data_IF_093058093496
#
_entry.id   IF_093058093496
#
_cell.length_a   1.000
_cell.length_b   1.000
_cell.length_c   1.000
_cell.angle_alpha   90.00
_cell.angle_beta   90.00
_cell.angle_gamma   90.00
#
_symmetry.space_group_name_H-M   'P 1'
#
loop_
_entity.id
_entity.type
_entity.pdbx_description
1 polymer ?
#
# COMPACT_ATOMS: atom_id res chain seq x y z
N UNK A 1 36.75 -8.81 -25.11
CA UNK A 1 37.43 -8.18 -24.15
C UNK A 1 37.96 -6.37 -24.53
N UNK A 2 36.90 -5.52 -23.73
CA UNK A 2 36.96 -5.81 -22.76
C UNK A 2 37.26 -4.66 -21.33
N UNK A 3 36.53 -3.90 -21.05
CA UNK A 3 37.34 -2.76 -19.74
C UNK A 3 35.58 -2.38 -19.17
N UNK A 4 35.64 -2.55 -17.83
CA UNK A 4 34.87 -2.00 -16.85
C UNK A 4 35.21 -1.21 -15.99
N UNK A 5 34.63 0.36 -16.33
CA UNK A 5 34.79 1.42 -15.84
C UNK A 5 34.38 1.08 -14.59
N UNK A 6 35.67 0.82 -13.51
CA UNK A 6 35.05 0.58 -11.85
C UNK A 6 35.72 2.54 -11.33
N UNK A 7 34.46 3.02 -11.16
CA UNK A 7 34.48 4.14 -10.45
C UNK A 7 34.82 3.34 -8.69
N UNK A 8 36.09 4.06 -8.43
CA UNK A 8 36.64 4.24 -7.21
C UNK A 8 36.05 5.34 -6.64
N UNK A 9 35.24 4.88 -5.38
CA UNK A 9 35.38 6.09 -3.77
C UNK A 9 36.47 6.69 -3.08
N UNK A 10 36.77 7.86 -3.82
CA UNK A 10 37.83 8.69 -2.80
C UNK A 10 37.80 8.60 -1.07
N UNK A 11 38.44 8.03 -0.70
CA UNK A 11 38.88 8.18 0.78
C UNK A 11 39.31 9.40 1.40
N UNK A 12 38.49 10.49 1.85
CA UNK A 12 39.03 11.86 2.60
C UNK A 12 40.56 11.66 2.86
N UNK A 13 40.97 13.00 2.92
CA UNK A 13 42.25 13.13 3.83
C UNK A 13 42.02 13.03 5.38
N UNK A 14 43.32 12.31 5.89
CA UNK A 14 43.09 12.39 7.23
C UNK A 14 43.31 13.76 7.94
N UNK A 15 43.51 14.76 7.07
CA UNK A 15 43.21 16.08 7.72
C UNK A 15 42.21 16.59 7.75
N UNK A 16 41.24 16.49 7.05
CA UNK A 16 39.63 16.79 6.66
C UNK A 16 39.06 16.12 8.72
N UNK A 17 39.73 14.89 8.84
CA UNK A 17 38.87 14.25 9.71
C UNK A 17 39.89 14.69 11.23
N UNK A 18 40.68 15.38 11.34
CA UNK A 18 41.20 16.57 12.69
C UNK A 18 40.68 17.81 13.15
N UNK A 19 40.20 18.09 11.64
CA UNK A 19 39.42 19.45 12.08
C UNK A 19 38.07 19.34 12.71
N UNK A 20 37.66 18.66 12.68
CA UNK A 20 35.79 17.78 12.97
C UNK A 20 36.24 17.62 14.46
N UNK A 21 37.11 17.27 15.16
CA UNK A 21 37.25 17.19 16.40
C UNK A 21 38.58 18.49 17.55
N UNK A 22 38.95 19.07 16.57
CA UNK A 22 39.26 20.12 17.93
C UNK A 22 38.25 21.17 18.18
N UNK A 23 36.97 21.22 17.43
CA UNK A 23 36.13 22.01 17.54
C UNK A 23 35.13 21.23 18.91
N UNK A 24 35.15 19.92 19.22
CA UNK A 24 34.63 19.23 20.15
C UNK A 24 35.20 19.57 21.27
N UNK A 25 36.84 20.16 21.58
CA UNK A 25 37.38 20.05 23.02
C UNK A 25 37.11 21.43 23.56
N UNK A 26 36.24 22.66 22.71
CA UNK A 26 36.51 24.05 23.53
C UNK A 26 35.13 24.28 23.97
N UNK A 27 33.94 23.38 24.59
CA UNK A 27 32.74 23.50 25.00
C UNK A 27 32.29 22.83 26.55
N UNK A 28 33.58 22.22 27.27
CA UNK A 28 33.23 21.35 28.05
C UNK A 28 33.68 22.05 29.86
N UNK A 29 33.72 23.61 29.57
CA UNK A 29 34.12 24.10 30.90
C UNK A 29 33.37 25.51 30.99
N UNK A 30 32.45 25.58 31.30
CA UNK A 30 31.36 26.56 32.26
C UNK A 30 30.72 26.37 32.86
N UNK A 31 30.10 26.59 34.20
CA UNK A 31 29.49 26.32 35.24
C UNK A 31 28.33 26.93 34.49
N UNK A 32 27.16 25.62 34.91
CA UNK A 32 25.56 25.31 34.49
C UNK A 32 24.83 26.14 35.19
N UNK A 33 24.34 27.40 34.02
CA UNK A 33 23.28 27.72 34.90
C UNK A 33 22.04 26.61 34.20
N UNK A 34 20.61 26.74 34.68
CA UNK A 34 20.13 25.81 34.96
C UNK A 34 19.19 25.73 33.14
N UNK A 35 19.49 24.50 32.13
CA UNK A 35 19.00 24.36 30.75
C UNK A 35 17.79 22.63 31.44
N UNK A 36 16.62 23.74 31.07
CA UNK A 36 15.48 22.05 30.95
C UNK A 36 15.81 21.60 29.11
N UNK A 37 15.67 20.49 29.35
CA UNK A 37 15.52 19.74 28.63
C UNK A 37 15.97 17.92 28.72
N UNK A 38 15.51 17.29 29.63
CA UNK A 38 15.22 15.78 29.84
C UNK A 38 13.70 15.82 29.54
N UNK A 39 13.41 15.71 28.46
CA UNK A 39 11.85 15.14 28.71
C UNK A 39 11.79 13.52 28.57
N UNK A 40 11.04 12.95 29.32
CA UNK A 40 10.87 11.89 29.40
C UNK A 40 10.04 11.24 28.26
N UNK A 41 10.10 10.14 27.08
CA UNK A 41 9.30 9.96 26.66
C UNK A 41 7.64 9.52 27.04
N UNK A 42 6.91 10.27 27.64
CA UNK A 42 5.95 10.19 28.14
C UNK A 42 4.85 9.90 26.87
N UNK A 43 4.07 8.65 27.16
CA UNK A 43 3.21 7.67 26.66
C UNK A 43 2.41 8.85 26.98
N UNK A 44 2.10 9.92 25.59
CA UNK A 44 0.77 10.40 25.47
C UNK A 44 -0.92 9.34 25.44
N UNK A 45 -0.78 9.01 26.26
CA UNK A 45 -2.22 8.52 26.96
C UNK A 45 -3.30 9.46 26.75
N UNK A 46 -4.14 9.38 25.96
CA UNK A 46 -5.40 10.36 25.39
C UNK A 46 -6.13 10.18 26.72
N UNK A 47 -6.59 11.96 26.78
CA UNK A 47 -7.51 11.61 28.44
C UNK A 47 -8.48 10.92 27.90
N UNK A 48 -9.20 10.72 29.38
CA UNK A 48 -10.24 10.27 29.85
C UNK A 48 -11.53 11.09 29.11
N UNK A 49 -11.64 12.37 28.87
CA UNK A 49 -12.18 13.05 28.12
C UNK A 49 -12.23 13.07 27.10
N UNK A 50 -11.01 13.40 26.05
CA UNK A 50 -11.39 13.05 25.09
C UNK A 50 -11.48 11.16 24.56
N UNK A 51 -11.39 10.08 25.30
CA UNK A 51 -11.77 8.95 24.97
C UNK A 51 -13.50 8.78 25.62
N UNK A 52 -13.84 9.07 26.34
CA UNK A 52 -15.65 9.68 26.35
C UNK A 52 -16.05 10.24 25.11
N UNK A 53 -15.35 11.26 24.45
CA UNK A 53 -15.33 11.89 23.22
C UNK A 53 -15.82 10.76 22.45
N UNK A 54 -14.75 10.35 22.08
CA UNK A 54 -14.29 9.04 21.28
C UNK A 54 -15.71 8.17 21.51
N UNK A 55 -16.10 7.83 22.29
CA UNK A 55 -17.10 6.58 22.29
C UNK A 55 -18.53 7.01 22.22
N UNK A 56 -19.11 8.55 22.72
CA UNK A 56 -19.88 9.05 22.54
C UNK A 56 -19.87 9.39 21.11
N UNK A 57 -19.26 9.53 19.89
CA UNK A 57 -19.18 9.68 18.63
C UNK A 57 -19.52 8.41 18.12
N UNK A 58 -18.65 7.28 18.52
CA UNK A 58 -18.80 5.96 18.01
C UNK A 58 -20.35 5.29 18.35
N UNK A 59 -20.80 5.60 19.33
CA UNK A 59 -22.64 5.76 19.73
C UNK A 59 -23.01 6.20 18.66
N UNK A 60 -22.89 7.17 18.48
CA UNK A 60 -23.88 8.13 17.33
C UNK A 60 -23.70 7.68 16.19
N UNK A 61 -22.45 7.06 15.29
CA UNK A 61 -22.63 6.92 14.29
C UNK A 61 -22.89 4.76 14.24
N UNK A 62 -23.29 4.64 15.02
CA UNK A 62 -23.64 3.45 15.48
C UNK A 62 -24.77 3.33 15.40
N UNK A 63 -25.49 4.05 16.30
CA UNK A 63 -27.09 4.35 15.54
C UNK A 63 -27.82 5.02 14.94
N UNK A 64 -26.93 5.62 14.16
CA UNK A 64 -27.39 6.08 12.74
C UNK A 64 -27.34 5.23 11.61
N UNK A 65 -26.20 4.12 11.59
CA UNK A 65 -25.82 2.89 10.88
C UNK A 65 -27.22 2.01 11.27
N UNK A 66 -27.43 1.47 12.74
CA UNK A 66 -28.42 0.44 13.00
C UNK A 66 -29.78 1.34 12.68
N UNK A 67 -29.70 2.64 12.65
CA UNK A 67 -31.66 2.91 11.94
C UNK A 67 -31.84 2.56 10.93
N UNK A 68 -30.65 2.67 9.93
CA UNK A 68 -30.93 2.23 8.21
C UNK A 68 -30.73 1.03 7.73
N UNK A 69 -30.64 0.04 8.67
CA UNK A 69 -29.86 -1.63 8.85
C UNK A 69 -31.51 -2.25 9.06
N UNK A 70 -31.99 -2.80 7.86
CA UNK A 70 -33.44 -3.58 8.10
C UNK A 70 -33.59 -4.63 9.13
N UNK A 71 -31.99 -5.36 9.52
CA UNK A 71 -31.97 -6.66 10.64
C UNK A 71 -31.97 -5.71 11.71
N UNK A 72 -31.81 -4.48 12.33
CA UNK A 72 -31.58 -4.34 13.71
C UNK A 72 -33.00 -3.86 14.28
N UNK A 73 -32.39 -3.82 15.68
CA UNK A 73 -34.17 -3.85 16.46
C UNK A 73 -34.69 -2.37 16.53
N UNK A 74 -33.72 -1.39 16.39
CA UNK A 74 -34.23 -0.20 16.04
C UNK A 74 -34.08 0.55 15.03
N UNK A 75 -34.30 -0.57 13.64
CA UNK A 75 -35.01 -0.17 12.47
C UNK A 75 -36.21 0.75 12.73
N UNK A 76 -35.68 2.14 12.08
CA UNK A 76 -36.56 3.36 11.66
C UNK A 76 -37.11 2.92 10.20
N UNK A 77 -37.99 2.79 9.42
CA UNK A 77 -38.63 2.15 8.09
C UNK A 77 -38.76 3.39 7.59
N UNK A 78 -37.95 3.93 7.50
CA UNK A 78 -37.42 5.82 6.58
C UNK A 78 -37.14 5.43 5.20
N UNK A 79 -37.76 5.22 4.51
CA UNK A 79 -37.57 5.09 3.19
C UNK A 79 -35.74 4.68 3.03
N UNK A 80 -35.55 3.64 2.69
CA UNK A 80 -34.32 3.06 2.37
C UNK A 80 -34.04 3.80 1.35
N UNK A 81 -32.69 4.16 1.89
CA UNK A 81 -31.63 5.16 0.82
C UNK A 81 -31.65 3.81 -0.65
N UNK A 82 -32.59 3.68 -1.31
CA UNK A 82 -32.15 2.55 -2.41
C UNK A 82 -31.39 3.48 -2.80
N UNK A 83 -30.42 2.31 -3.29
CA UNK A 83 -29.15 2.46 -4.46
C UNK A 83 -29.71 2.64 -5.86
N UNK A 84 -29.39 3.85 -6.24
CA UNK A 84 -30.23 4.13 -7.81
C UNK A 84 -29.04 3.59 -8.40
N UNK A 85 -29.71 2.86 -9.66
CA UNK A 85 -28.68 2.02 -10.36
C UNK A 85 -28.14 3.75 -11.19
N UNK A 86 -28.26 4.55 -11.59
CA UNK A 86 -27.73 5.75 -12.41
C UNK A 86 -26.90 6.93 -11.21
N UNK A 87 -27.10 6.42 -10.04
CA UNK A 87 -25.41 7.29 -9.21
C UNK A 87 -24.06 6.51 -9.83
N UNK A 88 -23.29 7.83 -9.90
CA UNK A 88 -22.34 7.10 -11.04
C UNK A 88 -21.27 6.56 -9.90
N UNK A 89 -21.40 6.17 -8.26
CA UNK A 89 -21.08 5.67 -7.49
C UNK A 89 -21.51 4.44 -6.78
N UNK A 90 -22.87 3.78 -8.36
CA UNK A 90 -23.50 2.67 -7.93
C UNK A 90 -21.99 1.65 -7.97
N UNK A 91 -22.55 0.34 -7.38
CA UNK A 91 -21.55 -0.91 -6.93
C UNK A 91 -19.74 -0.66 -6.76
N UNK A 92 -19.83 0.60 -6.21
CA UNK A 92 -18.38 1.05 -5.99
C UNK A 92 -18.27 1.29 -4.05
N UNK A 93 -17.15 0.35 -4.23
CA UNK A 93 -17.08 1.03 -2.11
C UNK A 93 -17.01 2.56 -2.12
N UNK A 94 -17.45 2.55 -0.75
CA UNK A 94 -17.54 4.59 -0.24
C UNK A 94 -16.08 4.84 -0.49
N UNK A 95 -15.62 5.73 -0.80
CA UNK A 95 -14.10 6.33 -0.90
C UNK A 95 -13.51 6.84 0.99
N UNK A 96 -12.23 6.27 0.72
CA UNK A 96 -11.61 6.06 1.77
C UNK A 96 -12.02 4.73 2.85
N UNK A 97 -12.88 4.30 2.20
CA UNK A 97 -13.44 3.06 3.46
C UNK A 97 -12.29 1.97 3.11
N UNK A 98 -12.43 1.11 4.35
CA UNK A 98 -12.06 -0.44 4.16
C UNK A 98 -11.94 -1.36 3.02
N UNK A 99 -13.21 -1.02 2.91
CA UNK A 99 -13.94 -2.05 1.46
C UNK A 99 -12.93 -1.67 0.33
N UNK A 100 -12.89 0.21 0.15
CA UNK A 100 -12.29 0.44 -1.03
C UNK A 100 -10.79 -0.02 -0.98
N UNK A 101 -9.88 -0.11 0.28
CA UNK A 101 -8.60 -0.48 0.10
C UNK A 101 -8.47 -1.72 0.21
N UNK A 102 -9.12 -3.07 0.75
CA UNK A 102 -9.52 -3.68 0.31
C UNK A 102 -9.36 -4.39 -0.88
N UNK A 103 -10.29 -4.03 -1.37
CA UNK A 103 -10.43 -3.63 -2.98
C UNK A 103 -8.88 -3.89 -3.86
N UNK A 104 -8.95 -2.34 -3.52
CA UNK A 104 -7.18 -2.02 -4.23
C UNK A 104 -6.16 -3.05 -3.66
N UNK A 105 -6.04 -3.68 -2.77
CA UNK A 105 -5.15 -4.74 -2.15
C UNK A 105 -5.16 -5.98 -2.95
N UNK A 106 -6.55 -6.10 -3.34
CA UNK A 106 -7.01 -7.53 -4.03
C UNK A 106 -6.61 -7.81 -5.53
N UNK A 107 -7.12 -6.25 -5.89
CA UNK A 107 -6.78 -6.43 -7.34
C UNK A 107 -4.77 -6.07 -7.73
N UNK A 108 -4.68 -5.24 -7.01
CA UNK A 108 -2.98 -5.23 -6.83
C UNK A 108 -2.74 -6.97 -6.99
N UNK A 109 -3.28 -7.59 -6.02
CA UNK A 109 -2.63 -9.12 -5.75
C UNK A 109 -2.62 -10.17 -6.99
N UNK A 110 -3.82 -9.89 -7.15
CA UNK A 110 -4.46 -10.95 -8.34
C UNK A 110 -3.76 -10.16 -9.78
N UNK A 111 -3.60 -9.04 -10.27
CA UNK A 111 -2.75 -8.52 -10.73
C UNK A 111 -1.34 -8.97 -11.21
N UNK A 112 -1.06 -8.97 -9.46
CA UNK A 112 0.62 -9.47 -9.87
C UNK A 112 0.80 -11.39 -10.20
N UNK A 113 -0.18 -12.20 -9.57
CA UNK A 113 -0.36 -13.17 -10.16
C UNK A 113 -0.78 -13.53 -11.84
N UNK A 114 -1.69 -12.84 -12.17
CA UNK A 114 -1.66 -13.11 -13.61
C UNK A 114 -0.70 -12.62 -14.25
N UNK A 115 0.02 -11.67 -13.79
CA UNK A 115 1.20 -11.39 -14.88
C UNK A 115 2.29 -12.75 -14.35
N UNK A 116 2.56 -12.90 -13.21
CA UNK A 116 3.37 -14.10 -12.92
C UNK A 116 3.21 -15.64 -13.94
N UNK A 117 1.98 -15.86 -13.93
CA UNK A 117 1.36 -16.85 -15.07
C UNK A 117 1.72 -16.87 -16.00
N UNK A 118 1.30 -15.69 -16.94
CA UNK A 118 1.80 -14.85 -18.15
C UNK A 118 3.24 -15.38 -18.31
N UNK A 119 4.10 -14.91 -17.44
CA UNK A 119 5.67 -15.13 -17.41
C UNK A 119 6.28 -16.49 -17.67
N UNK A 120 5.01 -17.54 -16.95
CA UNK A 120 5.58 -18.68 -16.83
C UNK A 120 5.69 -19.52 -18.30
N UNK A 121 4.15 -19.16 -18.53
CA UNK A 121 3.67 -19.39 -19.73
C UNK A 121 4.76 -19.19 -21.23
N UNK A 122 5.18 -17.96 -20.95
CA UNK A 122 6.36 -17.02 -22.06
C UNK A 122 7.87 -17.78 -21.78
N UNK A 123 7.97 -18.17 -20.46
CA UNK A 123 8.92 -19.18 -19.95
C UNK A 123 9.30 -20.57 -20.77
N UNK A 124 8.45 -21.22 -20.51
CA UNK A 124 7.90 -22.58 -20.81
C UNK A 124 7.34 -22.95 -22.01
N UNK A 125 6.37 -22.02 -22.40
CA UNK A 125 6.26 -22.43 -23.77
C UNK A 125 6.91 -21.83 -24.79
N UNK A 126 6.04 -22.07 -26.25
CA UNK A 126 6.30 -21.74 -27.47
C UNK A 126 6.61 -20.20 -27.66
N UNK A 127 7.19 -19.68 -27.98
CA UNK A 127 7.58 -17.94 -28.62
C UNK A 127 7.14 -18.44 -29.66
N UNK A 128 6.48 -17.17 -30.08
CA UNK A 128 6.39 -16.47 -31.78
C UNK A 128 7.38 -15.40 -31.50
N UNK A 129 7.56 -14.94 -33.05
CA UNK A 129 8.20 -14.28 -33.33
C UNK A 129 7.22 -12.84 -32.95
N UNK A 130 6.27 -12.37 -33.05
CA UNK A 130 5.42 -11.58 -32.08
C UNK A 130 5.25 -11.07 -30.88
N UNK A 131 6.51 -11.84 -30.48
CA UNK A 131 6.50 -11.83 -28.55
C UNK A 131 5.54 -12.11 -27.82
N UNK A 132 4.22 -12.77 -28.58
CA UNK A 132 3.48 -13.53 -28.16
C UNK A 132 4.29 -15.20 -27.51
N UNK A 133 3.26 -16.32 -26.86
CA UNK A 133 4.12 -17.40 -26.35
C UNK A 133 2.22 -18.13 -26.52
N UNK A 134 2.45 -19.50 -26.74
CA UNK A 134 1.81 -20.43 -26.21
C UNK A 134 2.31 -21.89 -25.79
N UNK A 135 1.28 -22.35 -25.03
CA UNK A 135 1.75 -23.70 -24.17
C UNK A 135 0.68 -24.59 -24.07
N UNK A 136 0.96 -25.75 -24.01
CA UNK A 136 -0.30 -26.50 -23.62
C UNK A 136 -0.38 -26.68 -22.12
N UNK A 137 -1.98 -26.85 -22.11
CA UNK A 137 -2.28 -27.24 -20.57
C UNK A 137 -1.83 -28.33 -19.65
N UNK A 138 -1.56 -29.68 -21.00
CA UNK A 138 -0.99 -30.68 -20.05
C UNK A 138 0.97 -30.10 -19.49
N UNK A 139 1.68 -29.45 -19.72
CA UNK A 139 2.98 -28.99 -19.98
C UNK A 139 2.70 -27.87 -18.73
N UNK A 140 1.63 -27.02 -18.35
CA UNK A 140 1.49 -26.14 -17.27
C UNK A 140 0.99 -26.71 -15.85
N UNK A 141 0.22 -27.72 -16.32
CA UNK A 141 -0.66 -28.65 -15.36
C UNK A 141 -0.09 -29.78 -14.75
N UNK A 142 1.17 -30.46 -15.61
CA UNK A 142 1.57 -31.69 -15.27
C UNK A 142 0.52 -32.84 -15.89
N UNK A 143 -0.46 -32.16 -16.37
CA UNK A 143 -1.54 -33.56 -16.68
C UNK A 143 -1.61 -34.22 -18.05
N UNK A 144 -1.16 -35.44 -18.17
CA UNK A 144 -0.63 -36.62 -19.05
C UNK A 144 -1.78 -36.03 -20.12
N UNK A 145 -1.16 -35.85 -21.44
CA UNK A 145 -2.18 -35.78 -22.50
C UNK A 145 -3.13 -34.72 -22.59
N UNK A 146 -2.98 -34.10 -22.09
CA UNK A 146 -3.66 -32.80 -22.69
C UNK A 146 -3.40 -31.58 -23.26
N UNK A 147 -3.59 -31.68 -24.52
CA UNK A 147 -2.90 -30.70 -25.88
C UNK A 147 -3.86 -29.53 -25.87
N UNK A 148 -4.37 -29.45 -24.55
CA UNK A 148 -5.21 -27.82 -25.24
C UNK A 148 -4.20 -26.49 -25.44
N UNK A 149 -4.64 -25.87 -26.23
CA UNK A 149 -3.45 -25.09 -26.16
C UNK A 149 -3.76 -23.72 -25.76
N UNK A 150 -2.78 -23.03 -24.35
CA UNK A 150 -3.58 -21.96 -23.93
C UNK A 150 -2.12 -20.91 -24.82
N UNK A 151 -2.87 -19.77 -24.91
CA UNK A 151 -2.23 -18.78 -26.02
C UNK A 151 -1.97 -16.97 -25.40
N UNK A 152 -0.77 -16.43 -25.08
CA UNK A 152 -0.79 -15.44 -24.69
C UNK A 152 -1.23 -14.47 -25.63
N UNK A 153 -2.49 -13.80 -25.99
CA UNK A 153 -3.25 -12.68 -26.85
C UNK A 153 -1.92 -11.51 -26.67
N UNK A 154 -1.55 -11.05 -26.29
CA UNK A 154 -0.66 -9.94 -26.13
C UNK A 154 1.00 -10.09 -25.98
N UNK A 155 1.97 -9.84 -26.71
CA UNK A 155 3.05 -10.26 -25.87
C UNK A 155 3.30 -9.57 -25.04
N UNK A 156 4.31 -10.39 -24.31
CA UNK A 156 4.52 -9.99 -22.76
C UNK A 156 5.15 -9.01 -22.42
N UNK A 157 5.39 -8.08 -23.14
CA UNK A 157 6.18 -6.83 -22.74
C UNK A 157 4.97 -5.64 -22.28
N UNK A 158 3.93 -5.65 -22.98
CA UNK A 158 2.34 -5.19 -23.16
C UNK A 158 1.93 -5.89 -21.97
N UNK A 159 1.53 -6.97 -22.09
CA UNK A 159 1.23 -7.45 -20.58
C UNK A 159 1.86 -6.35 -19.29
N UNK A 160 3.00 -6.53 -19.12
CA UNK A 160 3.67 -6.42 -18.20
C UNK A 160 3.72 -5.07 -17.74
N UNK A 161 3.53 -4.20 -18.84
CA UNK A 161 2.94 -2.69 -18.65
C UNK A 161 1.72 -2.44 -18.33
N UNK A 162 1.04 -2.98 -18.96
CA UNK A 162 -0.47 -3.13 -18.21
C UNK A 162 -1.03 -3.28 -16.67
N UNK A 163 -0.21 -4.12 -16.21
CA UNK A 163 -0.04 -4.77 -15.17
C UNK A 163 0.92 -3.77 -14.15
N UNK A 164 1.50 -3.03 -14.69
CA UNK A 164 2.65 -2.27 -14.05
C UNK A 164 1.53 -0.92 -13.74
N UNK A 165 0.88 -0.66 -14.50
CA UNK A 165 0.08 1.17 -14.11
C UNK A 165 -0.61 0.64 -12.64
N UNK A 166 -0.83 -0.33 -12.34
CA UNK A 166 -1.90 -0.76 -10.97
C UNK A 166 -1.43 -0.84 -9.52
N UNK A 167 -0.09 -0.21 -10.05
CA UNK A 167 1.61 0.10 -9.07
C UNK A 167 1.45 1.13 -8.36
N UNK A 168 0.89 2.24 -8.52
CA UNK A 168 0.58 3.23 -7.77
C UNK A 168 0.27 3.12 -5.95
N UNK A 169 1.48 3.27 -4.86
CA UNK A 169 1.57 3.13 -3.93
C UNK A 169 0.86 4.12 -2.94
N UNK A 170 -0.34 4.21 -2.43
CA UNK A 170 -0.14 4.53 -0.94
C UNK A 170 0.30 3.18 -0.13
N UNK A 171 0.95 3.47 0.33
CA UNK A 171 1.28 2.38 1.65
C UNK A 171 0.85 3.49 2.59
N UNK A 172 -0.48 3.27 2.63
CA UNK A 172 -1.28 3.26 3.94
C UNK A 172 -0.47 3.14 5.43
N UNK A 173 0.52 3.56 5.67
CA UNK A 173 0.53 3.98 7.20
C UNK A 173 -0.46 3.95 7.71
N UNK A 174 -0.69 2.94 8.79
CA UNK A 174 -2.39 3.08 9.26
C UNK A 174 -2.24 4.40 9.93
N UNK A 175 -2.66 5.17 9.62
CA UNK A 175 -2.93 6.88 10.21
C UNK A 175 -3.22 6.45 11.50
N UNK A 176 -2.68 6.96 12.25
CA UNK A 176 -2.89 7.14 14.07
C UNK A 176 -3.83 8.77 12.81
N UNK A 177 -5.06 8.79 13.15
CA UNK A 177 -6.16 9.63 12.16
C UNK A 177 -6.02 10.84 11.95
N UNK A 178 -5.14 11.45 11.19
CA UNK A 178 -4.97 13.32 10.99
C UNK A 178 -6.28 13.73 11.24
N UNK A 179 -6.30 14.93 11.77
CA UNK A 179 -6.86 15.61 12.36
C UNK A 179 -8.01 16.81 11.53
N UNK A 180 -7.31 16.65 10.75
CA UNK A 180 -7.77 17.47 9.43
C UNK A 180 -9.20 17.38 8.54
N UNK A 181 -9.58 16.33 8.94
CA UNK A 181 -10.97 16.03 7.91
C UNK A 181 -12.06 16.18 9.25
N UNK A 182 -12.04 17.45 9.23
CA UNK A 182 -13.39 18.38 10.37
C UNK A 182 -13.33 19.14 9.20
N UNK A 183 -14.40 19.10 8.32
CA UNK A 183 -15.49 20.12 8.12
C UNK A 183 -16.96 19.60 7.91
#
# INVERSE_FOLDING_TARGET
MGEASVRFLRMGSLAEKKAMLDDKAAKENRPHSPTSDSQPFELRHSSLSEKKKMFDESVKKHTKKMATNPFSGNFKNQSSTRLSRDDPNYGKPVAGSKSERRGKQAARHINAEVVLLCDMIYQEGQQNEDGTAAICFGDLFQGRDDDMPIMLLKPIQEIRSEFQSDQEFEVGICHKGDPSSQS
#
